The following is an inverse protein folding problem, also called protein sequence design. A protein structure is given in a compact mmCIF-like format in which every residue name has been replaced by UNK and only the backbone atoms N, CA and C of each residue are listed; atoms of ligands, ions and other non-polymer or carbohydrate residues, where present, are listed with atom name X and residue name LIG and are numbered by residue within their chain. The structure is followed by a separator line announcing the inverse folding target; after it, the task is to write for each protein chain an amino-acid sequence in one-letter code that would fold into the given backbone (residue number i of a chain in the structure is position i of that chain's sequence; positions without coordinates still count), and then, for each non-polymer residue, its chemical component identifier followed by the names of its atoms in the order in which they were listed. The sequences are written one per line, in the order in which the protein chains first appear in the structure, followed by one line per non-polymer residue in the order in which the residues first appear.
data_IF_985007982727
#
_entry.id   IF_985007982727
#
_cell.length_a   1.000
_cell.length_b   1.000
_cell.length_c   1.000
_cell.angle_alpha   90.00
_cell.angle_beta   90.00
_cell.angle_gamma   90.00
#
_symmetry.space_group_name_H-M   'P 1'
#
loop_
_entity.id
_entity.type
_entity.pdbx_description
1 polymer ?
#
# COMPACT_ATOMS: atom_id res chain seq x y z
N UNK A 1 10.08 35.04 2.94
CA UNK A 1 9.03 33.32 3.02
C UNK A 1 8.34 33.63 1.88
N UNK A 2 8.62 32.53 0.73
CA UNK A 2 8.66 32.42 -0.48
C UNK A 2 6.79 31.72 -0.43
N UNK A 3 6.00 32.72 -1.17
CA UNK A 3 4.93 32.66 -1.12
C UNK A 3 4.34 31.55 -2.04
N UNK A 4 3.39 30.60 -1.64
CA UNK A 4 2.81 29.53 -2.26
C UNK A 4 2.01 29.58 -3.41
N UNK A 5 2.63 29.17 -4.45
CA UNK A 5 1.85 29.75 -6.05
C UNK A 5 0.46 28.63 -6.11
N UNK A 6 -0.37 29.46 -5.92
CA UNK A 6 -1.70 28.84 -5.56
C UNK A 6 -1.68 27.37 -7.01
N UNK A 7 -1.90 28.23 -8.19
CA UNK A 7 -2.00 27.34 -8.99
C UNK A 7 -0.79 26.03 -9.19
N UNK A 8 0.08 26.12 -8.97
CA UNK A 8 0.94 25.11 -8.77
C UNK A 8 0.34 24.06 -7.99
N UNK A 9 0.26 24.31 -6.61
CA UNK A 9 -0.42 23.66 -5.64
C UNK A 9 -1.75 22.89 -6.09
N UNK A 10 -2.37 23.60 -6.75
CA UNK A 10 -3.75 23.11 -6.93
C UNK A 10 -3.38 21.83 -8.21
N UNK A 11 -2.50 22.50 -9.14
CA UNK A 11 -2.54 21.14 -9.97
C UNK A 11 -1.94 20.33 -9.26
N UNK A 12 -0.96 19.93 -8.32
CA UNK A 12 -0.64 18.77 -7.81
C UNK A 12 -1.45 17.81 -6.48
N UNK A 13 -2.28 19.04 -5.85
CA UNK A 13 -3.68 18.29 -5.81
C UNK A 13 -4.53 17.71 -6.12
N UNK A 14 -4.55 18.47 -7.86
CA UNK A 14 -5.66 17.24 -8.66
C UNK A 14 -4.87 16.44 -9.27
N UNK A 15 -3.61 16.46 -9.30
CA UNK A 15 -2.84 15.27 -9.98
C UNK A 15 -2.46 14.12 -9.11
N UNK A 16 -2.90 14.28 -7.47
CA UNK A 16 -2.61 13.72 -6.20
C UNK A 16 -0.95 13.42 -6.47
N UNK A 17 0.22 14.21 -6.42
CA UNK A 17 0.98 13.96 -6.80
C UNK A 17 1.86 14.52 -5.27
N UNK A 18 2.49 12.73 -4.95
CA UNK A 18 3.16 12.45 -3.63
C UNK A 18 4.54 12.98 -3.51
N UNK A 19 4.88 13.54 -4.88
CA UNK A 19 6.13 14.11 -4.73
C UNK A 19 6.30 15.48 -3.57
N UNK A 20 5.13 16.41 -3.54
CA UNK A 20 4.96 17.38 -2.76
C UNK A 20 4.12 17.37 -1.44
N UNK A 21 3.88 15.71 -1.09
CA UNK A 21 3.90 15.23 0.39
C UNK A 21 5.46 16.04 1.29
N UNK A 22 4.56 16.76 2.09
CA UNK A 22 5.29 17.56 3.34
C UNK A 22 6.23 18.53 2.74
N UNK A 23 5.96 19.47 1.61
CA UNK A 23 6.11 20.79 1.04
C UNK A 23 4.89 21.66 1.00
N UNK A 24 4.06 21.23 1.18
CA UNK A 24 2.63 21.97 1.32
C UNK A 24 1.55 21.23 1.83
N UNK A 25 0.38 21.40 3.01
CA UNK A 25 -0.81 21.43 2.78
C UNK A 25 -2.10 21.68 2.51
N UNK A 26 -2.61 21.32 2.23
CA UNK A 26 -4.04 21.37 1.28
C UNK A 26 -5.17 21.70 2.33
N UNK A 27 -5.93 22.82 2.96
CA UNK A 27 -6.80 23.01 3.96
C UNK A 27 -8.06 23.53 2.88
N UNK A 28 -9.05 23.17 3.60
CA UNK A 28 -10.76 22.96 3.05
C UNK A 28 -11.52 23.43 3.57
N UNK A 29 -12.07 25.01 3.25
CA UNK A 29 -12.46 25.82 3.99
C UNK A 29 -13.90 25.11 4.57
N UNK A 30 -14.97 24.61 3.64
CA UNK A 30 -16.44 24.08 3.50
C UNK A 30 -16.18 22.39 4.39
N UNK A 31 -14.99 21.89 4.81
CA UNK A 31 -14.77 20.96 5.78
C UNK A 31 -14.25 21.39 6.99
N UNK A 32 -13.35 22.54 7.22
CA UNK A 32 -12.68 22.13 8.12
C UNK A 32 -11.43 21.48 8.39
N UNK A 33 -11.15 20.95 7.05
CA UNK A 33 -9.86 19.84 7.38
C UNK A 33 -8.74 20.34 6.17
N UNK A 34 -7.75 19.75 7.03
CA UNK A 34 -6.37 20.11 5.70
C UNK A 34 -5.49 18.19 5.54
N UNK A 35 -5.63 18.59 4.41
CA UNK A 35 -4.81 17.20 3.90
C UNK A 35 -3.43 17.25 3.22
N UNK A 36 -2.75 16.08 2.58
CA UNK A 36 -1.43 16.20 1.97
C UNK A 36 -2.29 16.47 0.12
N UNK A 37 -1.45 16.82 -0.36
CA UNK A 37 -1.03 16.59 -1.94
C UNK A 37 -1.88 15.48 -2.49
N UNK A 38 -1.01 14.08 -2.11
CA UNK A 38 -1.49 13.12 -2.22
C UNK A 38 -2.62 12.34 -1.90
N UNK A 39 -3.45 13.50 -1.11
CA UNK A 39 -4.73 12.88 -0.40
C UNK A 39 -5.66 11.84 -1.62
N UNK A 40 -6.45 10.70 -1.59
CA UNK A 40 -7.60 10.12 -2.23
C UNK A 40 -8.73 10.36 -1.86
N UNK A 41 -8.84 11.89 -1.32
CA UNK A 41 -10.53 12.43 -1.23
C UNK A 41 -10.36 13.06 -2.35
N UNK A 42 -11.50 13.12 -2.66
CA UNK A 42 -11.88 14.15 -3.82
C UNK A 42 -12.00 15.46 -4.09
N UNK A 43 -11.02 15.67 -4.73
CA UNK A 43 -10.37 17.10 -5.21
C UNK A 43 -11.31 18.09 -5.16
N UNK A 44 -11.28 18.94 -4.08
CA UNK A 44 -12.01 20.09 -3.62
C UNK A 44 -12.00 21.46 -4.48
N UNK A 45 -12.96 22.17 -5.01
CA UNK A 45 -13.15 23.14 -5.66
C UNK A 45 -12.56 24.33 -5.24
N UNK A 46 -11.64 24.52 -6.31
CA UNK A 46 -10.07 25.74 -5.76
C UNK A 46 -10.94 26.93 -4.83
N UNK A 47 -12.00 27.59 -5.34
CA UNK A 47 -12.46 28.55 -4.07
C UNK A 47 -12.63 28.20 -2.50
N UNK A 48 -12.90 26.85 -2.26
CA UNK A 48 -12.59 26.55 -0.87
C UNK A 48 -11.01 26.30 -0.44
N UNK A 49 -9.91 25.88 -1.32
CA UNK A 49 -9.05 26.01 -0.79
C UNK A 49 -8.18 26.68 -0.45
N UNK A 50 -7.36 26.49 0.62
CA UNK A 50 -6.45 27.53 0.72
C UNK A 50 -4.92 26.60 0.95
N UNK A 51 -3.73 26.80 0.83
CA UNK A 51 -2.62 26.21 1.09
C UNK A 51 -1.65 26.92 2.39
N UNK A 52 -1.19 25.96 3.30
CA UNK A 52 -0.16 26.27 4.09
C UNK A 52 1.37 25.38 4.13
N UNK A 53 2.01 26.06 4.36
CA UNK A 53 3.37 25.70 4.37
C UNK A 53 3.78 24.64 5.53
N UNK A 54 2.93 24.54 6.45
CA UNK A 54 3.36 23.49 7.46
C UNK A 54 1.70 23.17 7.89
N UNK A 55 2.26 21.76 8.72
CA UNK A 55 0.60 21.11 9.24
C UNK A 55 0.19 22.06 10.52
N UNK A 56 1.74 22.36 10.78
CA UNK A 56 1.06 23.18 12.07
C UNK A 56 0.29 24.53 11.53
N UNK A 57 0.79 25.72 10.55
CA UNK A 57 -0.19 26.56 10.08
C UNK A 57 -1.00 26.11 9.83
N UNK A 58 -1.67 25.33 9.58
CA UNK A 58 -3.13 24.70 9.21
C UNK A 58 -4.06 24.47 10.50
N UNK A 59 -3.45 23.95 11.30
CA UNK A 59 -3.67 23.97 12.43
C UNK A 59 -3.94 25.14 12.95
N UNK A 60 -3.27 25.92 13.08
CA UNK A 60 -3.48 27.30 13.74
C UNK A 60 -4.32 28.03 12.88
N UNK A 61 -4.83 28.10 12.04
CA UNK A 61 -5.61 28.28 11.43
C UNK A 61 -7.21 27.44 11.28
N UNK A 62 -7.01 26.26 12.31
CA UNK A 62 -8.30 25.87 12.99
C UNK A 62 -8.59 24.72 11.56
N UNK A 63 -8.02 24.38 11.03
CA UNK A 63 -7.94 22.98 10.43
C UNK A 63 -7.61 21.58 11.37
N UNK A 64 -8.70 20.83 10.73
CA UNK A 64 -7.86 19.66 11.72
C UNK A 64 -7.53 18.51 10.99
N UNK A 65 -6.31 17.59 11.43
CA UNK A 65 -6.19 16.50 10.26
C UNK A 65 -6.85 15.66 9.45
N UNK A 66 -6.71 15.51 8.22
CA UNK A 66 -7.19 14.21 7.87
C UNK A 66 -6.97 13.14 8.34
N UNK A 67 -7.86 12.18 8.73
CA UNK A 67 -7.96 10.84 9.20
C UNK A 67 -7.63 10.04 7.99
N UNK A 68 -7.71 10.28 6.76
CA UNK A 68 -7.28 9.04 5.90
C UNK A 68 -5.94 9.44 5.44
N UNK A 69 -5.29 10.13 5.26
CA UNK A 69 -4.08 10.90 4.53
C UNK A 69 -3.10 10.82 6.03
N UNK A 70 -3.76 11.11 7.18
CA UNK A 70 -2.62 11.40 8.19
C UNK A 70 -1.37 12.15 8.18
N UNK A 71 -1.92 13.67 7.22
CA UNK A 71 -0.83 14.87 7.53
C UNK A 71 -0.03 15.77 8.44
N UNK A 72 -0.92 15.06 9.65
CA UNK A 72 -0.12 15.24 10.99
C UNK A 72 0.97 14.36 11.53
N UNK A 73 1.09 12.87 10.96
CA UNK A 73 2.16 11.87 11.04
C UNK A 73 3.23 12.10 10.47
N UNK A 74 4.18 11.91 11.34
CA UNK A 74 5.95 12.00 10.96
C UNK A 74 5.99 11.60 9.00
N UNK A 75 6.56 12.25 8.46
CA UNK A 75 7.00 11.81 7.24
C UNK A 75 7.94 10.47 7.25
N UNK A 76 7.74 9.50 6.58
CA UNK A 76 8.18 7.73 6.54
C UNK A 76 7.47 6.86 7.69
N UNK A 77 6.86 7.37 8.69
CA UNK A 77 6.35 6.90 10.11
C UNK A 77 5.39 5.51 8.94
N UNK A 78 4.59 4.61 9.63
CA UNK A 78 3.94 3.35 9.02
C UNK A 78 2.34 4.38 9.03
N UNK A 79 2.23 5.83 10.13
CA UNK A 79 0.82 6.27 10.19
C UNK A 79 0.87 7.40 8.84
N UNK A 80 1.99 7.67 8.54
CA UNK A 80 2.42 8.39 6.91
C UNK A 80 2.07 8.10 5.43
N UNK A 81 2.60 6.95 5.65
CA UNK A 81 2.65 5.62 4.82
C UNK A 81 1.93 4.47 4.40
N UNK A 82 0.18 4.80 5.36
CA UNK A 82 -0.32 3.80 5.25
C UNK A 82 -0.59 2.47 4.32
N UNK A 83 -0.30 3.06 3.83
CA UNK A 83 -0.35 2.06 2.43
C UNK A 83 0.70 1.20 2.28
N UNK A 84 2.08 1.68 2.28
CA UNK A 84 3.27 0.85 1.77
C UNK A 84 3.25 0.19 2.93
N UNK A 85 3.17 0.15 4.28
CA UNK A 85 3.07 -0.68 5.53
C UNK A 85 2.15 -1.75 5.31
N UNK A 86 0.98 -1.58 4.94
CA UNK A 86 -0.18 -2.38 4.73
C UNK A 86 0.18 -3.20 3.30
N UNK A 87 0.88 -3.16 2.43
CA UNK A 87 1.44 -3.58 1.15
C UNK A 87 2.69 -4.71 1.80
N UNK A 88 3.47 -3.77 2.78
CA UNK A 88 5.01 -4.67 3.49
C UNK A 88 4.15 -5.46 4.43
N UNK A 89 3.42 -5.37 5.32
CA UNK A 89 2.63 -6.67 6.02
C UNK A 89 2.17 -7.81 5.56
N UNK A 90 1.31 -7.28 4.20
CA UNK A 90 0.87 -8.72 3.19
C UNK A 90 1.87 -9.40 2.88
N UNK A 91 2.84 -8.71 2.23
CA UNK A 91 4.29 -9.30 1.45
C UNK A 91 4.67 -10.24 2.56
N UNK A 92 4.79 -9.63 3.84
CA UNK A 92 5.61 -10.67 5.05
C UNK A 92 4.55 -11.80 4.86
N UNK A 93 3.26 -11.56 5.05
CA UNK A 93 2.54 -12.74 6.02
C UNK A 93 2.56 -13.84 4.59
N UNK A 94 2.56 -13.53 3.77
CA UNK A 94 2.25 -14.11 2.30
C UNK A 94 3.66 -14.41 2.09
N UNK A 95 4.59 -14.27 2.36
CA UNK A 95 6.15 -14.94 2.06
C UNK A 95 6.16 -16.26 3.51
N UNK A 96 5.02 -15.87 4.30
CA UNK A 96 5.29 -16.87 6.21
C UNK A 96 4.01 -17.72 5.08
N UNK A 97 3.60 -18.01 4.19
CA UNK A 97 2.28 -19.02 3.83
C UNK A 97 1.28 -18.72 4.21
N UNK A 98 0.85 -17.83 5.03
CA UNK A 98 -0.78 -17.16 5.40
C UNK A 98 -1.74 -17.85 4.30
N UNK A 99 -1.42 -17.37 2.74
CA UNK A 99 -1.91 -17.46 1.67
C UNK A 99 -2.39 -18.90 1.55
N UNK A 100 -1.00 -19.94 1.38
CA UNK A 100 -1.07 -21.16 1.31
C UNK A 100 -1.73 -22.47 1.88
N UNK A 101 -1.90 -21.87 3.45
CA UNK A 101 -2.99 -22.54 4.95
C UNK A 101 -3.72 -21.86 4.74
N UNK A 102 -4.53 -20.91 4.83
CA UNK A 102 -5.28 -20.19 5.18
C UNK A 102 -6.14 -19.43 4.04
N UNK A 103 -5.59 -19.30 2.69
CA UNK A 103 -6.07 -18.33 1.68
C UNK A 103 -5.97 -16.95 1.78
N UNK A 104 -6.58 -16.19 0.92
CA UNK A 104 -6.90 -14.83 0.85
C UNK A 104 -8.27 -14.57 2.32
N UNK A 105 -8.51 -15.18 2.91
CA UNK A 105 -9.23 -14.80 3.67
C UNK A 105 -8.38 -14.82 4.37
N UNK A 106 -7.73 -15.77 5.28
CA UNK A 106 -6.75 -15.72 6.25
C UNK A 106 -5.83 -14.33 6.26
N UNK A 107 -5.49 -14.51 5.05
CA UNK A 107 -4.34 -13.06 5.00
C UNK A 107 -5.38 -11.88 4.95
N UNK A 108 -6.59 -11.61 4.48
CA UNK A 108 -7.14 -10.69 5.09
C UNK A 108 -8.04 -10.37 6.42
N UNK A 109 -7.96 -11.19 6.97
CA UNK A 109 -8.33 -11.36 8.58
C UNK A 109 -7.19 -10.93 9.47
N UNK A 110 -5.79 -11.40 9.29
CA UNK A 110 -4.37 -11.29 9.77
C UNK A 110 -4.20 -9.67 9.37
N UNK A 111 -4.84 -8.90 8.39
CA UNK A 111 -4.47 -7.32 8.16
C UNK A 111 -5.32 -6.81 8.44
N UNK A 112 -6.59 -7.62 8.72
CA UNK A 112 -7.89 -6.29 9.58
C UNK A 112 -9.39 -5.82 8.43
N UNK A 113 -8.82 -6.26 7.22
CA UNK A 113 -9.31 -5.80 5.88
C UNK A 113 -10.18 -6.69 5.33
N UNK A 114 -11.19 -6.41 4.14
CA UNK A 114 -11.76 -7.21 3.18
C UNK A 114 -11.05 -7.99 1.70
N UNK A 115 -10.81 -9.16 1.59
CA UNK A 115 -10.72 -9.97 0.61
C UNK A 115 -10.44 -9.04 -0.76
N UNK A 116 -11.36 -8.28 -1.34
CA UNK A 116 -11.70 -7.45 -2.09
C UNK A 116 -10.23 -6.33 -1.87
N UNK A 117 -10.43 -5.37 -0.72
CA UNK A 117 -9.61 -4.63 -0.09
C UNK A 117 -8.38 -5.20 -0.90
N UNK A 118 -7.58 -5.69 -0.21
CA UNK A 118 -6.04 -6.49 -0.18
C UNK A 118 -6.17 -6.58 -1.58
N UNK A 119 -6.55 -7.57 -2.06
CA UNK A 119 -6.61 -7.86 -3.48
C UNK A 119 -6.32 -6.82 -4.48
N UNK A 120 -7.18 -5.70 -4.23
CA UNK A 120 -7.27 -4.61 -5.02
C UNK A 120 -6.00 -3.38 -4.60
N UNK A 121 -5.53 -3.58 -3.79
CA UNK A 121 -4.49 -3.03 -3.27
C UNK A 121 -3.06 -3.50 -3.46
N UNK A 122 -2.99 -4.73 -3.77
CA UNK A 122 -1.64 -5.52 -4.10
C UNK A 122 -1.57 -5.64 -5.54
N UNK A 123 -2.98 -5.56 -6.22
CA UNK A 123 -2.71 -5.89 -7.35
C UNK A 123 -2.48 -4.17 -7.98
N UNK A 124 -2.67 -3.23 -7.48
CA UNK A 124 -2.33 -1.96 -8.06
C UNK A 124 -1.00 -1.41 -7.31
N UNK A 125 -0.61 -1.83 -6.09
CA UNK A 125 0.81 -1.25 -5.83
C UNK A 125 1.76 -2.51 -6.18
N UNK A 126 1.84 -3.57 -6.43
CA UNK A 126 2.46 -4.64 -6.47
C UNK A 126 2.17 -5.33 -7.97
N UNK A 127 1.77 -5.09 -8.87
CA UNK A 127 0.83 -5.42 -10.48
C UNK A 127 0.59 -6.52 -10.29
N UNK A 128 0.23 -7.65 -9.14
CA UNK A 128 -0.41 -8.57 -8.96
C UNK A 128 -1.20 -9.04 -7.58
N UNK A 129 -2.50 -10.20 -7.50
CA UNK A 129 -2.89 -10.59 -6.33
C UNK A 129 -2.01 -11.41 -5.56
N UNK A 130 -2.96 -11.30 -4.58
CA UNK A 130 -2.34 -12.31 -3.13
C UNK A 130 -2.07 -13.74 -4.16
N UNK A 131 -3.08 -14.30 -4.65
CA UNK A 131 -2.58 -15.81 -5.30
C UNK A 131 -1.77 -15.99 -6.07
N UNK A 132 -1.34 -15.04 -7.20
CA UNK A 132 -0.47 -14.86 -7.91
C UNK A 132 0.93 -14.62 -7.22
N UNK A 133 0.96 -13.82 -5.94
CA UNK A 133 2.17 -13.90 -5.36
C UNK A 133 2.88 -14.93 -4.53
N UNK A 134 2.15 -15.51 -3.99
CA UNK A 134 1.65 -16.86 -3.52
C UNK A 134 2.59 -18.09 -4.10
N UNK A 135 1.73 -18.26 -5.29
CA UNK A 135 2.56 -19.16 -6.57
C UNK A 135 3.63 -18.69 -7.10
N UNK A 136 4.02 -17.02 -7.17
CA UNK A 136 5.02 -16.99 -7.47
C UNK A 136 6.48 -17.77 -6.12
N UNK A 137 6.39 -17.59 -5.11
CA UNK A 137 7.11 -17.49 -4.17
C UNK A 137 7.19 -19.20 -3.74
N UNK A 138 6.26 -19.74 -4.11
CA UNK A 138 6.37 -21.09 -4.19
C UNK A 138 7.77 -21.88 -5.24
N UNK A 139 7.04 -21.06 -6.61
CA UNK A 139 8.12 -21.27 -7.02
C UNK A 139 9.34 -21.16 -7.33
N UNK A 140 9.67 -20.19 -6.77
CA UNK A 140 11.02 -19.47 -6.06
C UNK A 140 11.38 -20.48 -4.92
N UNK A 141 10.94 -20.90 -3.98
CA UNK A 141 11.30 -21.83 -3.07
C UNK A 141 11.78 -22.97 -4.05
N UNK A 142 10.68 -23.37 -4.61
CA UNK A 142 10.94 -25.05 -5.41
C UNK A 142 12.31 -25.01 -5.93
N UNK A 143 12.84 -23.72 -7.13
CA UNK A 143 14.11 -23.14 -7.85
C UNK A 143 14.83 -23.54 -6.60
N UNK A 144 15.17 -23.17 -5.91
CA UNK A 144 15.92 -23.18 -5.03
C UNK A 144 16.64 -24.20 -4.42
N UNK A 145 15.32 -24.91 -3.80
CA UNK A 145 15.90 -26.80 -3.77
C UNK A 145 16.18 -27.43 -4.76
N UNK A 146 15.57 -27.04 -5.45
CA UNK A 146 15.97 -28.23 -6.89
C UNK A 146 17.22 -27.98 -6.98
N UNK A 147 17.93 -26.39 -7.16
CA UNK A 147 19.32 -26.45 -7.36
C UNK A 147 20.39 -26.50 -6.30
N UNK A 148 19.86 -26.47 -5.06
CA UNK A 148 20.78 -26.47 -3.98
C UNK A 148 21.09 -27.95 -2.77
N UNK A 149 19.59 -28.78 -3.10
CA UNK A 149 19.58 -30.25 -2.61
C UNK A 149 19.50 -31.27 -3.63
N UNK A 150 19.95 -32.75 -2.74
CA UNK A 150 19.33 -33.60 -3.43
C UNK A 150 17.92 -34.47 -3.52
N UNK A 151 16.84 -33.38 -2.51
CA UNK A 151 15.63 -33.89 -2.97
C UNK A 151 15.11 -34.50 -3.91
N UNK A 152 14.21 -35.58 -3.60
CA UNK A 152 12.92 -35.68 -4.80
C UNK A 152 11.95 -34.68 -5.65
N UNK A 153 11.89 -34.58 -6.63
CA UNK A 153 10.96 -33.33 -7.10
C UNK A 153 9.52 -33.61 -6.55
N UNK A 154 9.18 -34.76 -5.95
CA UNK A 154 7.79 -34.92 -5.10
C UNK A 154 8.45 -34.34 -3.65
N UNK A 155 9.33 -34.39 -3.14
CA UNK A 155 10.10 -33.87 -1.71
C UNK A 155 9.96 -31.94 -1.96
N UNK A 156 10.48 -31.67 -2.91
CA UNK A 156 10.34 -30.49 -3.28
C UNK A 156 8.99 -29.94 -3.51
N UNK A 157 7.90 -30.32 -3.89
CA UNK A 157 6.93 -29.94 -4.25
C UNK A 157 6.33 -29.48 -3.44
N UNK A 158 6.32 -30.44 -1.87
CA UNK A 158 5.88 -30.55 -0.39
C UNK A 158 6.22 -29.28 0.49
N UNK A 159 7.70 -29.26 -0.07
CA UNK A 159 8.72 -28.55 0.96
C UNK A 159 8.38 -27.03 0.39
N UNK A 160 8.11 -27.18 -0.66
CA UNK A 160 7.84 -25.61 -1.55
C UNK A 160 6.69 -24.99 -1.27
N UNK A 161 5.73 -25.59 -0.52
CA UNK A 161 4.27 -25.59 -0.14
C UNK A 161 3.34 -25.62 -1.19
N UNK A 162 3.76 -26.58 -2.09
CA UNK A 162 2.24 -26.83 -3.15
C UNK A 162 1.56 -27.92 -2.36
N UNK A 163 0.36 -27.72 -3.44
CA UNK A 163 -0.57 -28.55 -2.40
C UNK A 163 -0.59 -29.84 -3.01
N UNK A 164 0.06 -30.08 -4.29
CA UNK A 164 -0.03 -31.46 -5.38
C UNK A 164 0.90 -31.36 -5.83
N UNK A 165 1.71 -32.54 -6.12
CA UNK A 165 2.73 -32.65 -7.72
C UNK A 165 2.21 -31.80 -8.82
N UNK A 166 0.66 -32.20 -9.30
CA UNK A 166 0.52 -31.60 -10.11
C UNK A 166 0.26 -30.01 -10.50
N UNK A 167 0.14 -29.34 -9.35
CA UNK A 167 -0.08 -27.60 -9.26
C UNK A 167 1.35 -27.31 -9.40
N UNK A 168 2.61 -28.11 -8.29
CA UNK A 168 3.96 -27.94 -8.85
C UNK A 168 4.83 -28.40 -10.67
N UNK A 169 4.27 -29.30 -10.91
CA UNK A 169 4.34 -29.32 -12.13
C UNK A 169 3.94 -28.27 -12.88
N UNK A 170 2.28 -28.04 -13.04
CA UNK A 170 2.03 -26.99 -13.87
C UNK A 170 2.77 -25.48 -13.82
N UNK A 171 3.27 -25.01 -12.45
CA UNK A 171 3.95 -24.24 -12.51
C UNK A 171 5.56 -24.01 -12.79
N UNK A 172 5.92 -25.44 -12.36
CA UNK A 172 7.89 -25.07 -12.66
C UNK A 172 7.83 -25.48 -14.17
N UNK A 173 7.05 -25.77 -14.85
CA UNK A 173 7.48 -25.90 -16.25
C UNK A 173 8.09 -24.59 -17.45
#
# INVERSE_FOLDING_TARGET
MDTLDFDACYRAVASRDERFDGWFYTAVRTTGIYCRPSCPAITPKRRNVEFHHTAASAQSAGFRACKRCRPDASPGSPEWNVRSDLVGRAMRLITDGVVDREGVAGLADALGYTQRHVTRLLTAEVGAGPLAIARANRARTARVLLENTAMSAADVAFAAGFGSIRQFNDTIR
#
